data_IF_685528361736
#
_entry.id   IF_685528361736
#
_cell.length_a   1.000
_cell.length_b   1.000
_cell.length_c   1.000
_cell.angle_alpha   90.00
_cell.angle_beta   90.00
_cell.angle_gamma   90.00
#
_symmetry.space_group_name_H-M   'P 1'
#
loop_
_entity.id
_entity.type
_entity.pdbx_description
1 polymer ?
#
# COMPACT_ATOMS: atom_id res chain seq x y z
N UNK A 1 11.21 7.14 -13.02
CA UNK A 1 10.05 7.94 -14.00
C UNK A 1 9.32 6.85 -15.00
N UNK A 2 8.14 7.05 -15.16
CA UNK A 2 7.27 5.49 -16.06
C UNK A 2 7.03 6.42 -17.23
N UNK A 3 6.97 5.05 -18.03
CA UNK A 3 6.68 4.99 -19.51
C UNK A 3 5.87 4.97 -20.03
N UNK A 4 5.09 4.00 -19.60
CA UNK A 4 3.41 3.88 -20.30
C UNK A 4 2.32 3.90 -18.77
N UNK A 5 2.86 3.30 -17.59
CA UNK A 5 2.37 3.25 -16.16
C UNK A 5 2.61 3.72 -15.18
N UNK A 6 1.83 4.95 -14.81
CA UNK A 6 2.62 5.61 -13.90
C UNK A 6 1.93 5.67 -12.29
N UNK A 7 3.06 5.68 -11.32
CA UNK A 7 1.97 5.62 -10.27
C UNK A 7 1.57 6.61 -9.16
N UNK A 8 0.68 7.04 -9.31
CA UNK A 8 -0.18 8.21 -9.04
C UNK A 8 0.20 8.84 -7.79
N UNK A 9 -0.50 7.81 -7.41
CA UNK A 9 -0.87 7.77 -5.48
C UNK A 9 -0.96 6.73 -5.19
N UNK A 10 -0.69 6.49 -3.53
CA UNK A 10 -0.50 5.99 -2.94
C UNK A 10 -1.80 6.09 -1.77
N UNK A 11 -3.03 5.70 -1.92
CA UNK A 11 -3.89 6.22 -0.75
C UNK A 11 -4.12 5.79 0.96
N UNK A 12 -3.85 5.67 1.44
CA UNK A 12 -3.20 4.76 2.49
C UNK A 12 -3.40 5.85 4.12
N UNK A 13 -3.90 4.67 5.24
CA UNK A 13 -4.29 6.04 6.52
C UNK A 13 -3.01 6.31 6.75
N UNK A 14 -2.75 7.69 7.73
CA UNK A 14 -1.28 8.00 7.94
C UNK A 14 -0.77 6.94 9.34
N UNK A 15 -1.43 6.04 9.84
CA UNK A 15 -0.91 5.44 11.25
C UNK A 15 -2.03 4.39 10.95
N UNK A 16 -1.21 3.10 12.00
CA UNK A 16 -2.28 1.84 12.27
C UNK A 16 -1.53 1.11 13.28
N UNK A 17 -2.49 0.86 14.06
CA UNK A 17 -1.98 -0.22 15.71
C UNK A 17 -1.57 -1.91 15.10
N UNK A 18 -0.42 -2.32 15.76
CA UNK A 18 -0.57 -3.64 15.35
C UNK A 18 -1.75 -4.53 15.02
N UNK A 19 -1.67 -5.18 14.25
CA UNK A 19 -2.83 -6.38 13.74
C UNK A 19 -3.68 -5.81 12.76
N UNK A 20 -3.69 -4.75 13.13
CA UNK A 20 -5.02 -3.74 12.21
C UNK A 20 -5.09 -4.52 10.67
N UNK A 21 -6.25 -4.52 9.98
CA UNK A 21 -5.98 -5.03 8.58
C UNK A 21 -5.96 -3.27 7.84
N UNK A 22 -5.05 -2.80 7.24
CA UNK A 22 -4.76 -1.75 6.68
C UNK A 22 -5.15 -1.88 4.92
N UNK A 23 -6.12 -1.11 4.90
CA UNK A 23 -6.84 -0.84 3.61
C UNK A 23 -5.82 0.06 2.44
N UNK A 24 -5.68 -0.10 1.76
CA UNK A 24 -5.10 0.85 0.75
C UNK A 24 -5.57 0.71 -0.30
N UNK A 25 -5.15 1.75 -1.43
CA UNK A 25 -5.71 1.74 -2.78
C UNK A 25 -4.42 2.81 -3.72
N UNK A 26 -4.06 1.72 -4.25
CA UNK A 26 -3.21 2.69 -5.68
C UNK A 26 -3.40 2.59 -6.75
N UNK A 27 -3.35 3.88 -7.05
CA UNK A 27 -3.89 4.50 -8.21
C UNK A 27 -2.52 4.96 -9.63
N UNK A 28 -3.02 3.71 -10.64
CA UNK A 28 -2.08 4.05 -11.60
C UNK A 28 -2.80 5.07 -12.83
N UNK A 29 -1.68 5.33 -13.67
CA UNK A 29 -2.05 5.99 -14.88
C UNK A 29 -1.62 5.75 -16.47
N UNK A 30 -2.43 5.11 -17.14
CA UNK A 30 -1.76 4.54 -18.23
C UNK A 30 -1.64 5.91 -19.33
N UNK A 31 0.21 6.17 -19.27
CA UNK A 31 0.26 7.40 -20.32
C UNK A 31 0.90 7.03 -21.56
N UNK A 32 -0.14 6.05 -22.28
CA UNK A 32 0.38 5.20 -23.72
C UNK A 32 -1.34 5.58 -24.31
N UNK A 33 -0.87 5.84 -25.77
CA UNK A 33 -1.72 6.58 -26.38
C UNK A 33 -2.80 5.63 -26.95
N UNK A 34 -3.05 4.42 -26.44
CA UNK A 34 -3.81 3.07 -26.44
C UNK A 34 -4.42 2.46 -25.28
N UNK A 35 -5.08 1.57 -25.05
CA UNK A 35 -5.87 0.73 -23.83
C UNK A 35 -4.28 -0.24 -23.65
N UNK A 36 -3.85 -0.64 -22.53
CA UNK A 36 -2.90 -1.67 -22.48
C UNK A 36 -3.59 -2.39 -21.08
N UNK A 37 -2.77 -3.11 -20.48
CA UNK A 37 -3.05 -3.93 -19.29
C UNK A 37 -2.15 -3.54 -18.72
N UNK A 38 -2.35 -2.86 -17.36
CA UNK A 38 -1.77 -2.60 -16.88
C UNK A 38 -1.77 -3.30 -14.71
N UNK A 39 -0.52 -3.64 -14.27
CA UNK A 39 -0.75 -4.64 -13.15
C UNK A 39 0.54 -3.91 -12.35
N UNK A 40 -0.47 -3.86 -10.92
CA UNK A 40 0.07 -3.58 -9.54
C UNK A 40 0.73 -3.90 -9.07
N UNK A 41 1.65 -4.10 -7.74
CA UNK A 41 2.38 -5.10 -7.09
C UNK A 41 2.94 -3.98 -5.73
N UNK A 42 3.16 -4.54 -4.98
CA UNK A 42 3.51 -4.16 -3.97
C UNK A 42 4.42 -4.98 -2.51
N UNK A 43 5.14 -4.13 -1.96
CA UNK A 43 5.92 -4.61 -0.49
C UNK A 43 5.88 -3.69 0.34
N UNK A 44 6.01 -4.53 1.40
CA UNK A 44 6.14 -3.79 2.74
C UNK A 44 7.61 -3.39 3.47
N UNK A 45 8.15 -2.45 3.84
CA UNK A 45 9.43 -2.56 3.93
C UNK A 45 9.47 -1.97 5.81
N UNK A 46 10.11 -2.95 6.58
CA UNK A 46 10.07 -2.50 7.85
C UNK A 46 11.08 -3.27 8.93
N UNK A 47 12.18 -3.85 8.48
CA UNK A 47 12.93 -4.32 9.28
C UNK A 47 13.26 -5.62 8.79
N UNK A 48 12.73 -6.65 8.03
CA UNK A 48 12.52 -7.89 7.83
C UNK A 48 12.57 -8.07 6.83
N UNK A 49 13.29 -9.13 6.44
CA UNK A 49 14.05 -9.64 4.73
C UNK A 49 13.46 -10.84 4.49
N UNK A 50 13.22 -11.38 3.50
CA UNK A 50 12.57 -10.63 2.03
C UNK A 50 11.32 -9.90 2.49
N UNK A 51 10.81 -8.51 1.78
CA UNK A 51 10.12 -8.03 2.24
C UNK A 51 8.70 -8.33 2.10
N UNK A 52 7.45 -8.33 2.65
CA UNK A 52 6.47 -8.76 2.63
C UNK A 52 5.71 -8.31 1.26
N UNK A 53 5.14 -9.39 0.68
CA UNK A 53 4.08 -8.31 -0.34
C UNK A 53 2.76 -7.83 0.19
N UNK A 54 2.13 -7.02 -0.33
CA UNK A 54 1.09 -6.26 -0.08
C UNK A 54 -0.52 -6.92 -0.92
N UNK A 55 -1.67 -7.94 -0.61
CA UNK A 55 -2.23 -8.34 -0.98
C UNK A 55 -3.33 -7.76 -1.80
N UNK A 56 -3.16 -7.63 -3.19
CA UNK A 56 -4.28 -6.76 -4.28
C UNK A 56 -5.10 -8.31 -5.04
N UNK A 57 -6.03 -8.78 -4.93
CA UNK A 57 -7.03 -9.51 -5.20
C UNK A 57 -7.14 -9.54 -6.88
N UNK A 58 -7.50 -8.22 -6.67
CA UNK A 58 -7.07 -8.11 -8.45
C UNK A 58 -6.43 -7.16 -9.00
N UNK A 59 -5.01 -7.86 -9.20
CA UNK A 59 -3.81 -6.96 -9.72
C UNK A 59 -3.70 -6.19 -10.50
N UNK A 60 -4.42 -6.81 -11.80
CA UNK A 60 -4.33 -5.91 -12.95
C UNK A 60 -5.57 -5.83 -14.18
N UNK A 61 -5.89 -4.71 -14.73
CA UNK A 61 -6.75 -4.67 -15.49
C UNK A 61 -6.31 -3.84 -16.84
N UNK A 62 -7.18 -3.99 -18.18
CA UNK A 62 -7.27 -2.97 -19.18
C UNK A 62 -7.16 -1.76 -19.28
N UNK A 63 -6.47 -0.71 -18.92
CA UNK A 63 -6.56 0.74 -18.82
C UNK A 63 -6.56 1.61 -19.84
N UNK A 64 -7.92 1.94 -20.47
CA UNK A 64 -7.69 3.07 -21.72
C UNK A 64 -6.56 4.21 -21.53
N UNK A 65 -6.50 4.77 -22.76
CA UNK A 65 -5.41 5.43 -23.06
C UNK A 65 -5.95 7.40 -22.20
N UNK A 66 -4.50 7.51 -21.34
CA UNK A 66 -4.81 8.37 -20.53
C UNK A 66 -5.22 8.11 -19.15
N UNK A 67 -6.35 7.24 -18.63
CA UNK A 67 -7.05 6.52 -17.71
C UNK A 67 -6.10 6.45 -17.33
N UNK A 68 -7.10 6.78 -15.33
CA UNK A 68 -6.54 6.10 -14.26
C UNK A 68 -7.53 5.00 -13.57
N UNK A 69 -6.79 4.32 -13.01
CA UNK A 69 -7.66 3.20 -12.33
C UNK A 69 -6.92 2.57 -11.26
N UNK A 70 -7.81 2.37 -9.99
CA UNK A 70 -7.51 2.45 -8.58
C UNK A 70 -7.56 0.78 -8.56
N UNK A 71 -6.55 0.16 -7.87
CA UNK A 71 -6.68 -1.04 -7.10
C UNK A 71 -6.65 -1.13 -5.69
N UNK A 72 -7.02 -1.91 -5.71
CA UNK A 72 -7.69 -2.01 -3.90
C UNK A 72 -6.21 -3.04 -3.41
N UNK A 73 -5.58 -2.86 -2.51
CA UNK A 73 -4.78 -3.82 -1.62
C UNK A 73 -4.89 -4.12 -0.55
N UNK A 74 -4.19 -4.55 0.50
CA UNK A 74 -4.13 -4.56 2.12
C UNK A 74 -3.40 -5.84 2.55
N UNK A 75 -2.70 -5.31 4.16
CA UNK A 75 -1.91 -5.87 4.41
C UNK A 75 -2.50 -5.75 6.05
N UNK A 76 -1.80 -6.99 7.17
CA UNK A 76 -2.17 -6.60 8.32
C UNK A 76 -0.61 -5.82 9.43
N UNK A 77 -1.38 -4.94 9.80
CA UNK A 77 -0.14 -4.08 10.40
C UNK A 77 0.96 -4.72 11.81
N UNK A 78 1.63 -4.58 10.92
CA UNK A 78 2.72 -5.27 11.79
C UNK A 78 3.44 -4.53 13.19
N UNK A 79 3.83 -4.64 13.98
CA UNK A 79 4.42 -4.02 15.23
C UNK A 79 5.46 -3.33 15.10
N UNK A 80 5.65 -2.13 13.81
CA UNK A 80 6.51 -1.37 13.45
C UNK A 80 5.86 -0.57 12.50
N UNK A 81 6.13 0.60 12.35
CA UNK A 81 6.17 1.75 11.43
C UNK A 81 6.55 1.13 10.20
N UNK A 82 5.60 1.52 8.66
CA UNK A 82 6.13 0.49 7.43
C UNK A 82 6.60 1.53 6.43
N UNK A 83 7.07 1.55 5.46
CA UNK A 83 7.03 2.11 4.31
C UNK A 83 6.60 1.29 2.89
N UNK A 84 5.55 1.56 2.41
CA UNK A 84 4.90 0.50 1.63
C UNK A 84 5.53 0.92 0.13
N UNK A 85 5.91 0.22 -0.57
CA UNK A 85 6.35 0.50 -1.84
C UNK A 85 5.33 -0.08 -2.61
N UNK A 86 4.86 0.75 -3.43
CA UNK A 86 3.74 0.42 -4.95
C UNK A 86 4.76 0.45 -6.49
N UNK A 87 4.05 -0.92 -6.89
CA UNK A 87 4.97 -0.99 -8.39
C UNK A 87 3.82 -1.10 -9.12
N UNK A 88 4.56 -0.95 -10.54
CA UNK A 88 3.31 -0.82 -11.56
C UNK A 88 4.19 -1.68 -12.81
N UNK A 89 3.32 -2.37 -13.66
CA UNK A 89 3.88 -3.24 -14.58
C UNK A 89 2.84 -3.06 -15.77
N UNK A 90 3.65 -2.60 -17.28
CA UNK A 90 2.51 -2.53 -18.37
C UNK A 90 2.64 -4.09 -19.16
N UNK A 91 2.04 -4.86 -20.04
CA UNK A 91 1.97 -5.83 -20.84
C UNK A 91 2.81 -5.31 -21.98
N UNK A 92 3.47 -5.97 -22.78
CA UNK A 92 3.76 -5.98 -23.80
C UNK A 92 3.26 -6.76 -24.94
N UNK A 93 3.58 -6.28 -26.09
CA UNK A 93 2.81 -7.05 -27.16
C UNK A 93 3.76 -8.58 -27.53
N UNK A 94 4.79 -8.76 -26.84
CA UNK A 94 5.60 -10.12 -26.62
C UNK A 94 4.77 -10.86 -25.59
N UNK A 95 3.98 -10.70 -25.10
CA UNK A 95 3.35 -11.35 -23.82
C UNK A 95 3.78 -11.35 -22.74
N UNK A 96 4.90 -10.61 -22.00
CA UNK A 96 5.59 -10.33 -21.09
C UNK A 96 5.33 -8.85 -20.51
N UNK A 97 5.28 -9.22 -18.74
CA UNK A 97 4.76 -7.99 -17.87
C UNK A 97 6.26 -7.03 -18.13
N UNK A 98 6.01 -5.60 -17.74
CA UNK A 98 7.64 -5.20 -18.02
C UNK A 98 7.47 -4.64 -16.54
N UNK A 99 8.40 -3.84 -16.11
CA UNK A 99 8.15 -3.31 -14.29
C UNK A 99 8.67 -2.00 -15.08
N UNK A 100 7.91 -0.95 -14.37
CA UNK A 100 7.61 0.66 -15.21
C UNK A 100 7.87 1.52 -14.04
N UNK A 101 7.38 1.67 -12.90
CA UNK A 101 7.16 3.05 -11.96
C UNK A 101 6.89 2.40 -10.36
N UNK A 102 7.61 3.55 -9.37
CA UNK A 102 7.15 2.87 -8.17
C UNK A 102 7.00 4.27 -7.49
N UNK A 103 6.00 4.65 -6.13
CA UNK A 103 5.99 5.56 -4.93
C UNK A 103 6.19 4.41 -4.38
N UNK A 104 6.49 5.19 -3.20
CA UNK A 104 6.72 5.17 -1.49
C UNK A 104 5.53 5.76 -0.94
N UNK A 105 5.24 5.53 0.27
CA UNK A 105 4.37 6.14 1.16
C UNK A 105 4.29 5.00 2.72
N UNK A 106 4.68 6.30 3.60
CA UNK A 106 5.20 5.71 5.19
C UNK A 106 3.58 5.70 5.62
N UNK A 107 3.84 4.67 6.54
CA UNK A 107 2.50 4.69 7.67
C UNK A 107 3.29 4.74 9.16
N UNK A 108 2.51 5.61 9.62
CA UNK A 108 3.43 5.47 11.08
C UNK A 108 2.53 4.11 12.36
N UNK A 109 3.28 4.02 13.12
CA UNK A 109 2.66 2.81 13.78
C UNK A 109 1.96 3.81 15.18
N UNK A 110 0.56 3.50 15.53
CA UNK A 110 0.19 3.37 17.00
C UNK A 110 0.31 3.01 17.74
N UNK A 111 1.36 3.49 18.67
CA UNK A 111 1.02 3.38 19.97
C UNK A 111 0.32 2.92 20.67
N UNK A 112 -0.27 1.76 21.19
CA UNK A 112 -1.21 1.19 21.97
C UNK A 112 -0.76 1.18 23.05
N UNK A 113 -1.13 2.59 23.93
CA UNK A 113 -0.81 2.93 25.31
C UNK A 113 -1.66 1.86 26.04
N UNK A 114 -1.13 1.65 26.72
CA UNK A 114 -1.51 0.97 27.56
C UNK A 114 -2.41 1.88 28.40
N UNK A 115 -3.01 1.61 28.58
CA UNK A 115 -4.05 2.54 28.93
C UNK A 115 -3.81 2.79 30.13
N UNK A 116 -3.61 2.71 29.80
CA UNK A 116 -3.39 3.19 30.98
C UNK A 116 -4.25 2.93 31.33
N UNK A 117 -3.96 2.82 31.52
CA UNK A 117 -4.11 3.28 32.46
C UNK A 117 -4.66 2.91 33.41
N UNK A 118 -4.26 3.18 33.53
CA UNK A 118 -4.22 3.27 33.59
C UNK A 118 -4.84 3.22 34.39
N UNK A 119 -4.76 3.42 34.05
CA UNK A 119 -5.00 4.02 35.13
C UNK A 119 -5.78 3.52 35.23
N UNK A 120 -5.61 3.49 35.58
CA UNK A 120 -6.09 3.52 35.94
C UNK A 120 -6.11 3.38 36.73
N UNK A 121 -6.48 3.26 36.84
CA UNK A 121 -6.66 3.41 37.57
C UNK A 121 -6.58 3.30 38.29
N UNK A 122 -7.25 3.74 38.31
CA UNK A 122 -7.18 3.93 39.11
C UNK A 122 -7.24 4.41 39.36
N UNK A 123 -7.52 4.41 39.47
CA UNK A 123 -7.86 5.32 40.03
C UNK A 123 -8.17 4.71 40.01
N UNK A 124 -8.00 4.82 40.23
CA UNK A 124 -8.20 5.16 41.04
C UNK A 124 -8.06 4.62 40.78
N UNK A 125 -8.57 3.85 41.54
CA UNK A 125 -8.69 4.30 41.74
C UNK A 125 -8.64 4.20 42.28
N UNK A 126 -8.90 4.18 42.09
CA UNK A 126 -9.08 5.30 42.45
C UNK A 126 -9.22 5.03 42.75
N UNK A 127 -9.25 4.93 42.97
CA UNK A 127 -8.95 5.31 43.61
C UNK A 127 -8.89 5.34 43.72
N UNK A 128 -9.26 5.29 44.06
CA UNK A 128 -8.78 5.45 44.09
C UNK A 128 -8.81 5.71 43.94
#
# INVERSE_FOLDING_TARGET
MAQYAQVVEIVAPAQAAPGDQVNITVRLKNLYSGTISIMVGGALEYGVSPWPGIDFPANWANVDAGATYSFSGSFIMPNSAVTIHAYSYWYGSDGSWYYDDQLTRSIGLVSVSQPTVSEFRIADFVKV
#
